data_IF_963888694586
#
_entry.id   IF_963888694586
#
_cell.length_a   1.000
_cell.length_b   1.000
_cell.length_c   1.000
_cell.angle_alpha   90.00
_cell.angle_beta   90.00
_cell.angle_gamma   90.00
#
_symmetry.space_group_name_H-M   'P 1'
#
loop_
_entity.id
_entity.type
_entity.pdbx_description
1 polymer ?
#
# COMPACT_ATOMS: atom_id res chain seq x y z
N UNK A 1 -5.03 -28.31 -0.83
CA UNK A 1 -4.42 -27.57 -2.07
C UNK A 1 -4.32 -25.65 -1.87
N UNK A 2 -3.24 -24.95 -1.21
CA UNK A 2 -3.19 -23.35 -0.87
C UNK A 2 -3.40 -23.26 -2.55
N UNK A 3 -4.76 -22.60 -2.88
CA UNK A 3 -5.02 -22.00 -4.23
C UNK A 3 -4.64 -20.62 -3.74
N UNK A 4 -3.75 -19.32 -4.67
CA UNK A 4 -3.89 -18.09 -4.17
C UNK A 4 -4.85 -17.96 -5.36
N UNK A 5 -6.20 -17.00 -4.99
CA UNK A 5 -6.92 -16.47 -5.80
C UNK A 5 -6.43 -14.94 -6.31
N UNK A 6 -6.56 -14.42 -7.33
CA UNK A 6 -6.02 -13.22 -8.04
C UNK A 6 -7.27 -12.47 -8.05
N UNK A 7 -7.59 -11.22 -7.56
CA UNK A 7 -8.70 -10.08 -8.19
C UNK A 7 -10.27 -10.57 -7.46
N UNK A 8 -10.50 -11.58 -7.70
CA UNK A 8 -11.94 -11.71 -7.12
C UNK A 8 -12.36 -12.30 -5.51
N UNK A 9 -12.18 -11.08 -5.22
CA UNK A 9 -12.44 -10.61 -3.96
C UNK A 9 -14.14 -11.25 -3.46
N UNK A 10 -14.90 -11.21 -4.35
CA UNK A 10 -16.13 -12.08 -3.88
C UNK A 10 -16.62 -13.61 -4.28
N UNK A 11 -15.57 -14.01 -5.34
CA UNK A 11 -15.15 -15.62 -5.11
C UNK A 11 -14.83 -16.21 -3.90
N UNK A 12 -14.26 -15.49 -2.98
CA UNK A 12 -13.59 -16.04 -1.88
C UNK A 12 -15.21 -16.30 -0.71
N UNK A 13 -14.65 -17.45 -0.27
CA UNK A 13 -15.03 -17.63 1.04
C UNK A 13 -15.48 -17.43 2.14
N UNK A 14 -15.95 -17.42 3.29
CA UNK A 14 -15.87 -16.72 4.49
C UNK A 14 -14.98 -17.74 5.24
N UNK A 15 -13.93 -16.33 5.55
CA UNK A 15 -12.47 -17.60 5.95
C UNK A 15 -11.48 -16.04 6.30
N UNK A 16 -10.44 -16.53 7.10
CA UNK A 16 -9.58 -15.43 7.11
C UNK A 16 -8.31 -16.02 5.94
N UNK A 17 -8.41 -14.55 5.41
CA UNK A 17 -7.01 -14.15 4.59
C UNK A 17 -6.21 -13.48 5.14
N UNK A 18 -4.92 -13.50 4.09
CA UNK A 18 -4.03 -12.59 4.21
C UNK A 18 -4.20 -11.99 2.63
N UNK A 19 -3.93 -10.65 2.40
CA UNK A 19 -4.32 -10.39 0.84
C UNK A 19 -2.71 -9.43 0.85
N UNK A 20 -2.73 -9.39 -0.56
CA UNK A 20 -1.18 -9.28 -0.63
C UNK A 20 -1.23 -8.01 -1.94
N UNK A 21 -0.73 -6.90 -1.97
CA UNK A 21 -0.74 -5.85 -3.13
C UNK A 21 0.60 -6.03 -3.59
N UNK A 22 0.28 -6.36 -5.05
CA UNK A 22 1.47 -6.65 -6.00
C UNK A 22 1.38 -5.46 -7.04
N UNK A 23 2.50 -4.57 -7.46
CA UNK A 23 2.49 -4.07 -8.88
C UNK A 23 2.60 -4.85 -9.85
N UNK A 24 2.82 -4.06 -11.26
CA UNK A 24 2.94 -4.62 -12.31
C UNK A 24 4.21 -5.50 -12.61
N UNK A 25 5.59 -4.96 -12.16
CA UNK A 25 6.79 -5.53 -12.30
C UNK A 25 6.66 -6.99 -11.06
N UNK A 26 5.52 -7.38 -10.20
CA UNK A 26 5.35 -8.41 -9.35
C UNK A 26 6.47 -8.22 -7.77
N UNK A 27 6.54 -6.72 -7.49
CA UNK A 27 7.06 -6.40 -6.12
C UNK A 27 6.15 -6.41 -5.32
N UNK A 28 6.19 -6.95 -3.97
CA UNK A 28 4.96 -6.97 -3.10
C UNK A 28 5.17 -5.43 -2.20
N UNK A 29 4.12 -4.69 -2.45
CA UNK A 29 3.91 -3.44 -1.59
C UNK A 29 3.20 -3.56 0.02
N UNK A 30 2.39 -4.10 -0.34
CA UNK A 30 1.69 -4.36 0.89
C UNK A 30 0.92 -5.65 1.37
N UNK A 31 1.14 -5.77 2.50
CA UNK A 31 0.65 -7.50 3.36
C UNK A 31 -0.44 -7.03 4.24
N UNK A 32 -1.98 -7.20 3.84
CA UNK A 32 -3.16 -6.68 4.99
C UNK A 32 -3.41 -8.55 5.24
N UNK A 33 -4.71 -8.29 6.39
CA UNK A 33 -5.08 -9.49 6.41
C UNK A 33 -6.35 -9.08 7.25
N UNK A 34 -7.37 -10.17 6.37
CA UNK A 34 -8.86 -10.08 7.23
C UNK A 34 -8.98 -9.95 8.53
N UNK A 35 -9.62 -8.77 9.17
CA UNK A 35 -10.33 -8.76 10.64
C UNK A 35 -11.52 -9.94 11.14
N UNK A 36 -11.57 -10.59 12.14
CA UNK A 36 -12.32 -11.08 12.91
C UNK A 36 -14.02 -10.79 12.64
N UNK A 37 -14.24 -9.23 12.70
CA UNK A 37 -15.31 -8.64 12.41
C UNK A 37 -15.63 -8.27 11.34
N UNK A 38 -14.82 -8.29 9.99
CA UNK A 38 -14.83 -8.28 8.78
C UNK A 38 -14.81 -9.69 7.77
N UNK A 39 -16.12 -10.05 7.70
CA UNK A 39 -16.31 -11.42 7.10
C UNK A 39 -16.46 -11.31 5.72
N UNK A 40 -16.13 -10.17 4.70
CA UNK A 40 -16.34 -9.48 3.77
C UNK A 40 -14.80 -8.81 3.57
N UNK A 41 -13.88 -9.23 2.43
CA UNK A 41 -13.05 -7.94 2.65
C UNK A 41 -13.32 -6.80 1.67
N UNK A 42 -14.66 -6.77 0.95
CA UNK A 42 -14.88 -5.58 0.86
C UNK A 42 -15.43 -4.40 1.33
N UNK A 43 -15.38 -4.94 2.85
CA UNK A 43 -15.43 -3.96 3.89
C UNK A 43 -14.14 -3.18 4.33
N UNK A 44 -13.14 -3.75 4.37
CA UNK A 44 -11.93 -3.10 4.29
C UNK A 44 -11.73 -2.25 4.10
N UNK A 45 -11.67 -0.97 4.33
CA UNK A 45 -11.11 0.24 3.36
C UNK A 45 -10.22 0.27 2.60
N UNK A 46 -8.56 -0.40 3.70
CA UNK A 46 -7.47 -0.50 2.89
C UNK A 46 -7.68 -1.17 1.76
N UNK A 47 -8.34 -2.24 1.34
CA UNK A 47 -8.68 -3.61 0.57
C UNK A 47 -9.15 -2.88 -0.50
N UNK A 48 -9.97 -2.02 -0.17
CA UNK A 48 -11.38 -1.33 -0.88
C UNK A 48 -10.50 -0.36 -2.10
N UNK A 49 -9.65 0.47 -1.45
CA UNK A 49 -8.32 1.54 -2.30
C UNK A 49 -7.19 1.17 -3.08
N UNK A 50 -6.80 -0.44 -2.30
CA UNK A 50 -5.61 -1.47 -3.30
C UNK A 50 -6.44 -1.39 -4.21
N UNK A 51 -7.71 -2.30 -4.58
CA UNK A 51 -7.95 -2.99 -5.65
C UNK A 51 -8.33 -1.77 -6.65
N UNK A 52 -8.37 -0.72 -6.45
CA UNK A 52 -8.53 0.51 -6.86
C UNK A 52 -7.59 0.86 -7.86
N UNK A 53 -6.26 0.55 -7.55
CA UNK A 53 -5.07 1.26 -7.75
C UNK A 53 -4.68 0.75 -9.12
N UNK A 54 -4.40 1.84 -10.41
CA UNK A 54 -4.01 1.31 -11.32
C UNK A 54 -2.87 0.20 -11.23
N UNK A 55 -2.30 -0.93 -12.51
CA UNK A 55 -1.19 -1.55 -11.72
C UNK A 55 -1.17 -2.10 -10.78
N UNK A 56 -2.39 -2.18 -9.86
CA UNK A 56 -2.16 -3.05 -8.29
C UNK A 56 -2.93 -4.60 -9.33
N UNK A 57 -2.46 -5.82 -8.51
CA UNK A 57 -2.99 -6.86 -8.32
C UNK A 57 -2.84 -7.51 -6.99
N UNK A 58 -4.58 -7.68 -6.39
CA UNK A 58 -4.26 -8.55 -5.23
C UNK A 58 -4.11 -9.86 -5.37
N UNK A 59 -3.52 -10.74 -4.75
CA UNK A 59 -3.51 -12.24 -4.44
C UNK A 59 -3.64 -12.52 -2.93
N UNK A 60 -5.19 -13.64 -2.64
CA UNK A 60 -5.22 -13.79 -1.63
C UNK A 60 -5.04 -15.02 -1.29
N UNK A 61 -4.48 -15.38 0.29
CA UNK A 61 -3.86 -16.47 0.93
C UNK A 61 -4.55 -16.72 1.87
N UNK A 62 -5.77 -17.84 1.67
CA UNK A 62 -6.20 -18.39 2.79
C UNK A 62 -5.61 -18.77 3.90
N UNK A 63 -5.52 -18.86 5.45
CA UNK A 63 -4.99 -19.05 6.35
C UNK A 63 -5.91 -19.70 7.33
N UNK A 64 -5.62 -20.54 8.41
CA UNK A 64 -5.88 -20.69 9.62
C UNK A 64 -6.27 -19.71 10.59
N UNK A 65 -7.13 -18.64 10.92
CA UNK A 65 -6.99 -17.46 11.84
C UNK A 65 -6.03 -17.74 13.17
N UNK A 66 -6.14 -18.67 13.42
CA UNK A 66 -4.88 -19.13 14.32
C UNK A 66 -3.11 -18.95 14.12
N UNK A 67 -2.85 -18.47 12.86
CA UNK A 67 -2.18 -18.36 12.51
C UNK A 67 -1.83 -16.82 11.13
N UNK A 68 -2.96 -16.04 11.36
CA UNK A 68 -2.99 -15.30 10.51
C UNK A 68 -1.69 -14.01 10.73
N UNK A 69 -1.78 -14.03 12.04
CA UNK A 69 -0.79 -12.99 12.61
C UNK A 69 0.92 -13.53 12.39
N UNK A 70 1.32 -14.60 12.78
CA UNK A 70 2.24 -14.96 12.35
C UNK A 70 2.34 -14.98 11.11
N UNK A 71 1.94 -15.48 10.20
CA UNK A 71 2.05 -15.53 8.49
C UNK A 71 2.08 -13.90 8.14
N UNK A 72 1.24 -13.22 8.73
CA UNK A 72 1.76 -11.54 8.22
C UNK A 72 2.94 -11.23 8.42
N UNK A 73 3.41 -11.44 9.76
CA UNK A 73 4.55 -11.42 10.23
C UNK A 73 5.51 -11.84 9.37
N UNK A 74 5.63 -12.93 9.08
CA UNK A 74 6.59 -13.22 8.77
C UNK A 74 6.90 -12.75 6.81
N UNK A 75 5.50 -12.70 6.46
CA UNK A 75 5.64 -12.08 4.86
C UNK A 75 6.10 -11.26 5.38
N UNK A 76 5.74 -10.07 6.00
CA UNK A 76 5.85 -8.64 6.07
C UNK A 76 7.83 -8.57 6.18
N UNK A 77 8.05 -9.40 7.67
CA UNK A 77 9.69 -9.29 7.59
C UNK A 77 10.28 -9.76 6.57
N UNK A 78 9.71 -11.10 6.02
CA UNK A 78 10.46 -11.66 4.34
C UNK A 78 10.55 -10.48 3.35
N UNK A 79 9.30 -10.35 2.93
CA UNK A 79 9.80 -9.39 1.85
C UNK A 79 9.64 -7.21 1.63
N UNK A 80 9.39 -7.24 3.33
CA UNK A 80 9.65 -6.04 3.68
C UNK A 80 8.76 -4.82 2.94
N UNK A 81 8.11 -5.40 2.93
CA UNK A 81 6.45 -4.41 1.72
C UNK A 81 6.67 -3.09 2.42
N UNK A 82 6.71 -2.12 1.63
CA UNK A 82 7.06 -0.23 1.84
C UNK A 82 6.04 0.21 2.48
N UNK A 83 4.43 -0.65 2.47
CA UNK A 83 3.42 0.33 3.14
C UNK A 83 2.95 -0.78 4.40
N UNK A 84 4.09 -1.70 4.81
CA UNK A 84 3.56 -2.06 6.17
C UNK A 84 4.77 -1.63 7.28
N UNK A 85 5.83 -0.90 6.62
CA UNK A 85 6.82 -0.82 7.65
C UNK A 85 6.87 0.88 7.79
N UNK A 86 5.94 1.84 6.77
CA UNK A 86 5.86 2.60 6.68
C UNK A 86 7.22 3.30 6.60
N UNK A 87 7.64 3.16 5.64
CA UNK A 87 9.01 3.50 4.52
C UNK A 87 8.59 4.95 4.52
N UNK A 88 9.84 5.30 4.35
CA UNK A 88 10.29 6.62 4.14
C UNK A 88 9.85 7.22 2.34
N UNK A 89 9.35 7.94 2.31
CA UNK A 89 8.84 8.37 0.82
C UNK A 89 10.06 9.31 0.12
N UNK A 90 11.03 8.29 0.06
CA UNK A 90 11.97 9.02 -0.85
C UNK A 90 12.37 9.41 -2.26
N UNK A 91 12.63 10.65 -2.93
CA UNK A 91 11.64 10.92 -4.10
C UNK A 91 10.66 11.94 -4.24
N UNK A 92 10.04 12.03 -3.38
CA UNK A 92 9.00 12.74 -3.40
C UNK A 92 8.89 14.55 -3.57
N UNK A 93 10.28 14.77 -3.06
CA UNK A 93 10.34 16.17 -3.55
C UNK A 93 10.60 16.57 -5.02
N UNK A 94 11.47 15.44 -5.66
CA UNK A 94 12.00 15.25 -6.72
C UNK A 94 10.72 14.82 -8.12
N UNK A 95 9.93 14.23 -7.44
CA UNK A 95 8.60 14.14 -8.42
C UNK A 95 7.29 15.54 -7.78
N UNK A 96 7.62 15.57 -6.90
CA UNK A 96 6.80 17.33 -6.76
C UNK A 96 6.67 18.56 -7.88
N UNK A 97 8.64 18.61 -7.42
CA UNK A 97 9.12 19.75 -8.71
C UNK A 97 9.37 19.25 -10.01
N UNK A 98 9.71 18.33 -10.23
CA UNK A 98 8.77 17.62 -12.38
C UNK A 98 7.54 18.01 -12.60
N UNK A 99 6.78 18.31 -11.32
CA UNK A 99 5.61 18.85 -11.69
C UNK A 99 4.85 20.23 -11.48
N UNK A 100 6.58 20.82 -11.59
CA UNK A 100 6.35 22.14 -10.94
C UNK A 100 5.23 23.02 -9.60
N UNK A 101 4.87 21.52 -8.63
CA UNK A 101 4.21 22.19 -7.65
C UNK A 101 5.07 22.50 -6.48
N UNK A 102 4.77 23.33 -5.87
CA UNK A 102 5.06 23.86 -4.55
C UNK A 102 4.76 22.61 -3.31
N UNK A 103 5.25 22.28 -2.16
CA UNK A 103 4.59 21.55 -0.63
C UNK A 103 3.20 22.10 -0.85
N UNK A 104 2.88 23.19 -0.71
CA UNK A 104 1.56 24.04 -0.23
C UNK A 104 0.40 23.25 -1.52
N UNK A 105 0.75 23.59 -2.68
CA UNK A 105 -0.17 23.03 -3.42
C UNK A 105 -0.60 21.65 -3.34
N UNK A 106 0.64 20.80 -3.49
CA UNK A 106 0.60 19.72 -3.51
C UNK A 106 0.02 18.49 -2.24
N UNK A 107 0.60 19.61 -0.90
CA UNK A 107 -0.73 19.50 0.55
C UNK A 107 -2.35 19.33 -0.03
N UNK A 108 -2.44 20.70 -0.74
CA UNK A 108 -3.94 20.87 -1.19
C UNK A 108 -4.78 19.74 -1.72
N UNK A 109 -3.86 19.72 -3.01
CA UNK A 109 -3.98 18.39 -3.78
C UNK A 109 -4.36 16.79 -3.45
N UNK A 110 -3.60 16.58 -2.52
CA UNK A 110 -3.99 15.57 -1.49
C UNK A 110 -4.16 15.71 -0.58
N UNK A 111 -5.20 16.65 -0.16
CA UNK A 111 -5.70 16.66 1.36
C UNK A 111 -5.31 16.84 2.37
N UNK A 112 -3.76 17.17 2.54
CA UNK A 112 -3.03 17.06 3.90
C UNK A 112 -2.51 18.41 4.42
N UNK A 113 -1.96 18.47 5.36
CA UNK A 113 -0.98 19.82 5.82
C UNK A 113 -0.03 19.78 5.29
N UNK A 114 0.48 21.10 5.09
CA UNK A 114 1.77 21.27 4.77
C UNK A 114 2.70 20.73 5.26
N UNK A 115 2.92 20.59 6.88
CA UNK A 115 3.72 20.10 7.36
C UNK A 115 3.85 18.25 7.21
N UNK A 116 2.50 17.91 6.32
CA UNK A 116 2.66 16.50 6.43
C UNK A 116 3.32 16.31 5.13
N UNK A 117 3.54 17.35 4.23
CA UNK A 117 4.24 17.04 2.61
C UNK A 117 5.75 17.12 3.33
N UNK A 118 6.22 17.91 4.20
CA UNK A 118 7.40 18.31 4.52
C UNK A 118 8.11 17.15 5.43
N UNK A 119 7.24 16.76 6.36
CA UNK A 119 7.83 15.71 7.40
C UNK A 119 7.70 14.25 5.92
N UNK A 120 7.05 13.92 5.02
CA UNK A 120 7.44 13.14 3.74
C UNK A 120 8.21 13.13 3.06
N UNK A 121 9.13 14.48 2.43
CA UNK A 121 9.82 14.83 1.67
C UNK A 121 11.20 14.43 2.64
N UNK A 122 11.46 14.96 3.91
CA UNK A 122 12.16 14.70 4.87
C UNK A 122 12.19 13.31 5.40
N UNK A 123 11.58 12.39 5.23
CA UNK A 123 11.62 10.94 5.94
C UNK A 123 11.39 11.05 7.00
N UNK A 124 10.52 11.42 7.72
CA UNK A 124 10.66 11.58 8.78
C UNK A 124 9.14 10.87 9.25
N UNK A 125 8.10 10.73 8.38
CA UNK A 125 7.06 10.02 8.67
C UNK A 125 6.72 9.45 7.31
N UNK A 126 6.76 8.33 6.85
CA UNK A 126 5.97 7.99 5.40
C UNK A 126 5.28 8.13 5.33
N UNK A 127 4.25 8.28 3.77
CA UNK A 127 2.76 8.19 3.87
C UNK A 127 2.17 6.30 4.18
N UNK A 128 2.02 6.81 5.57
CA UNK A 128 1.24 5.58 5.51
C UNK A 128 -0.20 5.02 5.71
N UNK A 129 -0.87 5.58 5.22
CA UNK A 129 -1.92 5.29 4.33
C UNK A 129 -1.94 5.57 2.93
N UNK A 130 -2.80 3.55 2.71
CA UNK A 130 -2.50 3.67 1.12
C UNK A 130 -3.47 4.68 0.02
N UNK A 131 -4.57 5.03 0.99
CA UNK A 131 -5.17 6.26 0.33
C UNK A 131 -4.52 7.68 -0.02
N UNK A 132 -3.34 7.94 0.95
CA UNK A 132 -2.56 9.20 0.52
C UNK A 132 -1.81 8.36 -0.98
N UNK A 133 -1.37 7.24 -0.75
CA UNK A 133 -0.45 7.00 -1.64
C UNK A 133 -1.06 6.96 -3.06
N UNK A 134 -2.01 6.31 -3.41
CA UNK A 134 -2.86 6.55 -4.21
C UNK A 134 -3.13 7.88 -4.75
N UNK A 135 -3.84 8.51 -4.03
CA UNK A 135 -3.53 10.27 -4.27
C UNK A 135 -2.73 10.52 -4.89
N UNK A 136 -1.17 10.40 -4.39
CA UNK A 136 0.06 11.10 -4.42
C UNK A 136 0.28 10.52 -5.88
N UNK A 137 0.14 9.27 -6.30
CA UNK A 137 0.14 8.64 -7.73
C UNK A 137 -0.45 9.44 -8.83
N UNK A 138 -1.71 9.76 -7.96
CA UNK A 138 -2.57 10.24 -9.34
C UNK A 138 -2.37 11.73 -9.54
N UNK A 139 -1.81 12.64 -8.50
CA UNK A 139 -1.08 13.51 -8.56
C UNK A 139 -0.33 14.16 -8.93
N UNK A 140 1.35 13.17 -9.26
CA UNK A 140 2.23 12.89 -9.18
C UNK A 140 2.45 12.61 -10.87
N UNK A 141 1.23 11.67 -11.39
CA UNK A 141 1.06 10.66 -12.27
C UNK A 141 2.69 9.63 -12.42
N UNK A 142 2.70 9.30 -11.07
CA UNK A 142 3.48 8.48 -10.89
C UNK A 142 3.11 6.84 -10.09
N UNK A 143 3.97 5.65 -10.18
CA UNK A 143 3.46 4.30 -9.29
C UNK A 143 3.98 4.35 -7.90
N UNK A 144 3.47 3.57 -7.35
CA UNK A 144 3.55 3.40 -6.15
C UNK A 144 4.87 3.23 -5.91
N UNK A 145 5.70 2.11 -6.92
CA UNK A 145 7.27 1.95 -6.70
C UNK A 145 7.93 3.13 -7.25
N UNK A 146 7.66 4.33 -7.50
CA UNK A 146 8.84 6.01 -7.67
C UNK A 146 8.66 6.36 -6.90
N UNK A 147 7.04 6.37 -5.72
CA UNK A 147 7.42 6.71 -4.55
C UNK A 147 8.72 6.42 -3.24
N UNK A 148 9.27 5.12 -3.64
CA UNK A 148 10.04 4.69 -2.70
C UNK A 148 11.42 3.99 -3.69
N UNK A 149 12.33 4.53 -3.61
CA UNK A 149 13.83 3.97 -3.63
C UNK A 149 14.42 3.04 -2.51
N UNK A 150 14.43 2.34 -3.08
CA UNK A 150 15.75 1.55 -2.21
C UNK A 150 16.61 2.17 -1.89
N UNK A 151 17.08 1.72 -0.66
CA UNK A 151 18.73 2.09 -0.34
C UNK A 151 19.55 1.24 -1.16
N UNK A 152 20.16 1.32 -2.03
CA UNK A 152 21.07 0.60 -2.50
C UNK A 152 22.11 0.16 -1.62
N UNK A 153 22.07 -0.68 -0.96
CA UNK A 153 23.33 -1.12 0.27
C UNK A 153 24.29 -1.34 -0.60
#
# INVERSE_FOLDING_TARGET
>A
MLGAVFDDSKALSPGAFIYIAIDKNGKILYVGKTSPRIKNLNHDRRHSVLKNIPDIRIAYLEVDFSLIGSIQKALISYFHPPFNEGRRVRGLESLRREKDLTQTELASLVGVDVSTVRNWEKGREGARMFSTVARLCEVLECTPSDLYQEEDD
#
